data_IF_540334867717
#
_entry.id   IF_540334867717
#
_cell.length_a   1.000
_cell.length_b   1.000
_cell.length_c   1.000
_cell.angle_alpha   90.00
_cell.angle_beta   90.00
_cell.angle_gamma   90.00
#
_symmetry.space_group_name_H-M   'P 1'
#
loop_
_entity.id
_entity.type
_entity.pdbx_description
1 polymer ?
#
# COMPACT_ATOMS: atom_id res chain seq x y z
N UNK A 1 -8.29 16.76 -12.58
CA UNK A 1 -7.57 16.92 -11.71
C UNK A 1 -5.82 16.95 -12.20
N UNK A 2 -5.59 17.89 -12.21
CA UNK A 2 -4.19 17.67 -12.63
C UNK A 2 -3.42 16.90 -11.40
N UNK A 3 -2.85 15.77 -10.73
CA UNK A 3 -2.34 15.66 -10.14
C UNK A 3 -1.09 16.28 -10.06
N UNK A 4 -0.44 16.88 -9.16
CA UNK A 4 0.66 17.85 -9.17
C UNK A 4 1.70 16.63 -8.98
N UNK A 5 2.45 16.53 -10.12
CA UNK A 5 3.74 15.68 -9.88
C UNK A 5 4.35 16.07 -8.88
N UNK A 6 4.87 17.65 -8.72
CA UNK A 6 5.42 18.28 -7.52
C UNK A 6 5.27 17.71 -6.22
N UNK A 7 3.93 17.61 -5.96
CA UNK A 7 3.74 16.97 -4.66
C UNK A 7 4.08 15.88 -4.33
N UNK A 8 3.73 14.79 -5.07
CA UNK A 8 4.57 13.38 -5.27
C UNK A 8 5.87 12.88 -5.10
N UNK A 9 6.84 13.71 -5.32
CA UNK A 9 8.09 14.17 -5.45
C UNK A 9 8.40 14.56 -3.89
N UNK A 10 7.86 15.58 -3.52
CA UNK A 10 7.87 16.47 -2.38
C UNK A 10 7.50 14.91 -1.35
N UNK A 11 6.64 14.36 -1.21
CA UNK A 11 6.54 13.21 -0.37
C UNK A 11 7.66 12.41 -0.22
N UNK A 12 8.20 11.92 -1.53
CA UNK A 12 8.89 10.97 -1.42
C UNK A 12 10.50 11.32 -0.72
N UNK A 13 10.76 12.54 -1.18
CA UNK A 13 11.94 13.57 -0.36
C UNK A 13 11.74 13.68 0.95
N UNK A 14 10.46 13.77 1.64
CA UNK A 14 9.89 14.33 2.88
C UNK A 14 10.40 12.69 3.60
N UNK A 15 9.72 11.77 3.03
CA UNK A 15 10.06 10.07 3.78
C UNK A 15 11.05 9.72 4.00
N UNK A 16 11.87 10.07 2.53
CA UNK A 16 13.77 9.31 2.70
C UNK A 16 14.24 10.26 3.61
N UNK A 17 14.63 11.38 3.76
CA UNK A 17 14.36 12.34 4.59
C UNK A 17 14.06 11.97 6.07
N UNK A 18 12.79 11.69 6.17
CA UNK A 18 12.10 11.38 7.70
C UNK A 18 13.23 9.54 8.16
N UNK A 19 13.16 8.67 7.39
CA UNK A 19 13.94 7.62 7.33
C UNK A 19 14.96 7.57 7.56
N UNK A 20 16.03 8.49 6.95
CA UNK A 20 17.16 8.92 7.73
C UNK A 20 17.61 9.51 8.76
N UNK A 21 16.66 10.52 9.47
CA UNK A 21 16.43 10.81 10.80
C UNK A 21 16.41 9.79 11.88
N UNK A 22 14.98 8.59 11.64
CA UNK A 22 15.15 7.91 12.15
C UNK A 22 15.94 6.57 12.68
N UNK A 23 16.90 6.28 11.44
CA UNK A 23 17.88 5.94 11.30
C UNK A 23 19.02 6.57 12.40
N UNK A 24 19.55 7.65 12.03
CA UNK A 24 20.19 8.45 12.93
C UNK A 24 19.36 8.41 14.94
N UNK A 25 18.22 8.25 15.27
CA UNK A 25 18.00 7.93 16.59
C UNK A 25 17.55 6.52 16.53
N UNK A 26 18.39 5.82 16.18
CA UNK A 26 18.65 4.42 16.60
C UNK A 26 17.37 3.58 16.03
N UNK A 27 16.70 3.81 15.65
CA UNK A 27 15.52 2.69 15.19
C UNK A 27 15.92 2.42 13.34
N UNK A 28 16.62 1.11 13.22
CA UNK A 28 17.12 0.91 11.92
C UNK A 28 16.21 0.50 11.07
N UNK A 29 14.80 -0.65 11.82
CA UNK A 29 13.75 -0.99 11.29
C UNK A 29 12.94 -0.23 10.74
N UNK A 30 12.42 1.09 11.29
CA UNK A 30 11.48 1.79 10.77
C UNK A 30 11.96 2.74 10.02
N UNK A 31 13.32 2.97 9.86
CA UNK A 31 13.83 4.27 8.91
C UNK A 31 14.04 3.54 7.65
N UNK A 32 15.13 1.88 8.05
CA UNK A 32 15.11 1.45 6.19
C UNK A 32 13.49 1.15 5.73
N UNK A 33 12.59 0.71 6.47
CA UNK A 33 11.14 0.71 5.93
C UNK A 33 10.73 1.47 5.59
N UNK A 34 10.87 2.68 5.44
CA UNK A 34 10.01 3.95 5.25
C UNK A 34 10.95 4.79 3.69
N UNK A 35 12.09 4.30 3.78
CA UNK A 35 13.39 4.77 2.84
C UNK A 35 12.83 3.19 1.69
N UNK A 36 12.74 2.42 2.02
CA UNK A 36 12.54 1.42 0.75
C UNK A 36 11.34 1.43 0.53
N UNK A 37 10.31 1.56 1.19
CA UNK A 37 8.83 1.59 1.10
C UNK A 37 8.67 3.00 -0.03
N UNK A 38 9.35 4.24 0.05
CA UNK A 38 9.05 5.16 -0.46
C UNK A 38 9.86 4.97 -1.86
N UNK A 39 11.36 4.19 -2.10
CA UNK A 39 11.96 4.02 -3.54
C UNK A 39 10.88 3.17 -4.01
N UNK A 40 10.15 1.84 -3.09
CA UNK A 40 9.48 1.18 -4.40
C UNK A 40 8.27 1.62 -5.02
N UNK A 41 7.81 2.81 -3.80
CA UNK A 41 6.25 3.23 -4.79
C UNK A 41 6.95 3.78 -6.02
N UNK A 42 8.08 4.59 -5.86
CA UNK A 42 8.69 5.82 -6.79
C UNK A 42 8.72 4.29 -8.30
N UNK A 43 9.33 3.75 -8.04
CA UNK A 43 9.93 2.37 -9.03
C UNK A 43 8.58 1.98 -9.43
N UNK A 44 7.55 1.63 -8.98
CA UNK A 44 6.50 1.19 -9.56
C UNK A 44 5.62 2.41 -10.11
N UNK A 45 5.27 3.54 -9.75
CA UNK A 45 4.82 4.54 -10.51
C UNK A 45 5.70 5.30 -11.99
N UNK A 46 6.61 4.77 -11.71
CA UNK A 46 8.02 5.06 -13.14
C UNK A 46 7.73 3.78 -14.17
N UNK A 47 7.75 2.59 -13.94
CA UNK A 47 6.82 1.30 -14.66
C UNK A 47 5.45 1.78 -15.07
N UNK A 48 4.78 2.45 -14.04
CA UNK A 48 3.10 2.02 -14.60
C UNK A 48 3.33 3.36 -15.81
N UNK A 49 3.98 4.60 -14.95
CA UNK A 49 3.73 5.81 -16.39
C UNK A 49 5.01 5.48 -17.48
N UNK A 50 5.87 4.48 -17.46
CA UNK A 50 6.11 4.13 -18.85
C UNK A 50 5.65 3.31 -19.59
N UNK A 51 4.19 1.91 -19.32
CA UNK A 51 3.42 1.72 -19.23
C UNK A 51 2.13 2.18 -20.19
N UNK A 52 1.50 3.36 -18.96
CA UNK A 52 0.21 3.77 -19.95
C UNK A 52 1.01 4.99 -21.17
N UNK A 53 2.49 5.48 -21.09
CA UNK A 53 2.90 6.40 -22.28
C UNK A 53 3.28 5.57 -23.75
N UNK A 54 3.35 4.38 -23.07
CA UNK A 54 3.80 3.46 -24.62
C UNK A 54 1.95 2.97 -24.72
N UNK A 55 0.94 2.70 -24.14
CA UNK A 55 -0.26 2.39 -24.83
C UNK A 55 -0.73 3.30 -25.44
N UNK A 56 -0.47 4.75 -24.62
CA UNK A 56 -1.03 6.07 -25.48
C UNK A 56 -0.62 6.07 -26.92
N UNK A 57 0.62 5.58 -27.20
CA UNK A 57 1.56 6.07 -28.08
C UNK A 57 1.02 4.84 -29.30
N UNK A 58 0.16 3.58 -28.52
CA UNK A 58 -0.37 2.64 -29.74
C UNK A 58 -1.28 3.00 -29.93
N UNK A 59 -2.35 4.24 -29.18
CA UNK A 59 -3.75 4.45 -29.23
C UNK A 59 -4.48 3.94 -28.88
N UNK A 60 -3.77 2.88 -27.55
CA UNK A 60 -4.92 2.03 -26.68
C UNK A 60 -5.47 3.00 -25.45
N UNK A 61 -6.48 2.64 -25.23
CA UNK A 61 -7.27 3.34 -23.93
C UNK A 61 -6.58 2.97 -22.82
N UNK A 62 -6.20 3.57 -22.01
CA UNK A 62 -4.86 2.69 -20.55
C UNK A 62 -5.74 2.28 -19.44
N UNK A 63 -7.79 2.77 -19.53
CA UNK A 63 -8.13 2.91 -18.68
C UNK A 63 -9.21 1.65 -19.04
N UNK A 64 -9.03 0.74 -18.89
CA UNK A 64 -11.13 0.06 -19.48
C UNK A 64 -11.51 -0.08 -18.22
N UNK A 65 -13.06 -0.09 -18.40
CA UNK A 65 -14.18 -0.30 -17.69
C UNK A 65 -14.02 -1.57 -16.72
N UNK A 66 -13.58 -2.57 -17.38
CA UNK A 66 -13.35 -4.06 -16.97
C UNK A 66 -12.81 -4.18 -15.70
N UNK A 67 -11.22 -3.45 -15.60
CA UNK A 67 -10.46 -3.37 -14.69
C UNK A 67 -10.67 -2.62 -13.60
N UNK A 68 -11.98 -1.42 -13.60
CA UNK A 68 -12.18 -0.81 -12.92
C UNK A 68 -13.13 -1.44 -11.99
N UNK A 69 -14.49 -2.34 -12.62
CA UNK A 69 -15.30 -3.17 -12.03
C UNK A 69 -14.84 -4.19 -11.41
N UNK A 70 -13.33 -5.14 -11.91
CA UNK A 70 -12.55 -5.67 -11.35
C UNK A 70 -11.90 -5.16 -10.04
N UNK A 71 -11.39 -4.19 -10.08
CA UNK A 71 -10.86 -3.04 -8.86
C UNK A 71 -12.12 -2.86 -7.68
N UNK A 72 -12.97 -2.45 -8.21
CA UNK A 72 -14.28 -2.01 -7.12
C UNK A 72 -14.48 -3.51 -6.37
N UNK A 73 -14.83 -4.71 -7.14
CA UNK A 73 -15.18 -5.88 -6.68
C UNK A 73 -13.96 -6.31 -5.41
N UNK A 74 -12.86 -6.24 -5.66
CA UNK A 74 -11.95 -6.50 -5.01
C UNK A 74 -11.60 -5.73 -3.82
N UNK A 75 -11.73 -4.64 -4.22
CA UNK A 75 -11.66 -3.36 -2.85
C UNK A 75 -13.04 -4.01 -1.71
N UNK A 76 -14.42 -4.06 -2.05
CA UNK A 76 -15.56 -5.22 -1.23
C UNK A 76 -14.85 -6.11 -0.39
N UNK A 77 -14.31 -6.82 -1.04
CA UNK A 77 -13.99 -8.13 -0.93
C UNK A 77 -12.82 -8.47 -0.14
N UNK A 78 -12.18 -7.37 0.06
CA UNK A 78 -11.11 -7.06 0.87
C UNK A 78 -11.69 -6.19 2.30
N UNK A 79 -11.63 -5.00 2.03
CA UNK A 79 -12.83 -5.16 3.28
C UNK A 79 -13.45 -5.73 3.98
N UNK A 80 -14.80 -6.53 3.82
CA UNK A 80 -15.37 -7.74 4.57
C UNK A 80 -14.06 -8.62 5.10
N UNK A 81 -13.02 -8.87 4.39
CA UNK A 81 -11.99 -9.92 5.03
C UNK A 81 -11.11 -8.74 5.97
N UNK A 82 -11.59 -7.87 5.70
CA UNK A 82 -10.48 -7.28 6.67
C UNK A 82 -10.48 -6.58 8.01
N UNK A 83 -12.23 -6.49 7.92
CA UNK A 83 -12.77 -5.72 8.95
C UNK A 83 -13.04 -7.14 10.61
N UNK A 84 -12.81 -8.58 9.38
CA UNK A 84 -12.88 -9.83 10.17
C UNK A 84 -11.79 -9.94 10.90
N UNK A 85 -10.69 -9.59 10.28
CA UNK A 85 -9.06 -9.55 10.94
C UNK A 85 -9.34 -8.23 11.95
N UNK A 86 -9.51 -7.32 11.36
CA UNK A 86 -9.48 -6.12 12.75
C UNK A 86 -10.65 -6.71 13.70
N UNK A 87 -11.75 -7.35 13.40
CA UNK A 87 -12.38 -7.86 14.97
C UNK A 87 -11.39 -8.88 15.81
N UNK A 88 -10.71 -9.65 14.83
CA UNK A 88 -9.69 -10.50 15.62
C UNK A 88 -8.52 -10.50 16.64
N UNK A 89 -8.14 -9.23 16.12
CA UNK A 89 -6.90 -8.32 16.47
C UNK A 89 -7.28 -7.51 17.23
N UNK A 90 -8.07 -6.56 17.49
CA UNK A 90 -8.80 -6.02 18.79
C UNK A 90 -9.03 -7.10 19.83
N UNK A 91 -9.73 -8.60 19.65
CA UNK A 91 -9.92 -8.98 20.44
C UNK A 91 -8.67 -9.79 21.14
N UNK A 92 -7.99 -10.23 20.30
CA UNK A 92 -6.62 -10.74 20.55
C UNK A 92 -5.75 -9.50 21.87
N UNK A 93 -5.58 -8.61 21.42
CA UNK A 93 -4.99 -7.58 21.75
C UNK A 93 -5.81 -7.38 23.33
N UNK A 94 -6.95 -7.17 23.61
CA UNK A 94 -7.41 -6.81 24.82
C UNK A 94 -7.45 -7.98 26.20
N UNK A 95 -7.31 -9.38 25.00
CA UNK A 95 -6.84 -10.49 26.57
C UNK A 95 -5.54 -10.81 26.53
N UNK A 96 -4.63 -10.74 25.63
CA UNK A 96 -3.07 -10.65 25.63
C UNK A 96 -2.65 -9.43 26.74
N UNK A 97 -3.02 -8.19 27.17
CA UNK A 97 -2.43 -7.03 27.40
C UNK A 97 -1.94 -7.84 29.02
N UNK A 98 -0.92 -7.27 29.49
CA UNK A 98 0.02 -6.47 28.96
C UNK A 98 1.37 -7.61 28.09
N UNK A 99 0.86 -8.90 27.84
CA UNK A 99 2.20 -9.55 27.19
C UNK A 99 1.97 -9.47 25.73
N UNK A 100 1.32 -8.53 24.65
CA UNK A 100 1.45 -8.22 23.91
C UNK A 100 2.56 -7.56 23.56
N UNK A 101 3.19 -8.40 22.10
CA UNK A 101 4.95 -7.87 21.77
C UNK A 101 4.65 -6.76 20.75
N UNK A 102 3.68 -6.05 20.34
CA UNK A 102 3.83 -5.15 18.85
C UNK A 102 3.34 -4.10 19.84
N UNK A 103 4.05 -2.79 19.44
CA UNK A 103 3.34 -1.42 20.03
C UNK A 103 2.16 -1.02 18.76
N UNK A 104 1.33 -0.12 19.33
CA UNK A 104 -0.01 0.50 18.58
C UNK A 104 0.69 0.63 17.01
N UNK A 105 1.76 1.53 16.73
CA UNK A 105 2.31 1.62 15.75
C UNK A 105 3.00 1.42 14.91
N UNK A 106 3.20 0.23 15.77
CA UNK A 106 3.81 -1.47 14.57
C UNK A 106 2.84 -2.05 14.50
N UNK A 107 1.70 -2.41 15.02
CA UNK A 107 -0.03 -2.65 14.60
C UNK A 107 -0.29 -1.94 13.42
N UNK A 108 -0.70 -0.65 13.68
CA UNK A 108 -1.28 0.27 12.21
C UNK A 108 -0.55 0.19 11.34
N UNK A 109 0.97 0.20 10.98
CA UNK A 109 1.74 -0.33 10.17
C UNK A 109 1.35 -1.51 9.45
N UNK A 110 1.10 -2.53 10.03
CA UNK A 110 1.02 -3.57 9.84
C UNK A 110 -0.21 -3.95 9.03
N UNK A 111 -1.31 -3.12 10.34
CA UNK A 111 -3.17 -3.42 9.65
C UNK A 111 -2.77 -3.01 8.00
N UNK A 112 -2.45 -1.27 8.12
CA UNK A 112 -2.38 -0.85 6.54
C UNK A 112 -2.08 -1.74 5.35
N UNK A 113 -0.64 -2.32 5.66
CA UNK A 113 -0.19 -3.17 4.51
C UNK A 113 -0.83 -4.36 4.25
N UNK A 114 -1.58 -5.08 4.90
CA UNK A 114 -1.92 -6.41 5.34
C UNK A 114 -3.62 -5.80 4.32
N UNK A 115 -4.29 -4.76 4.54
CA UNK A 115 -5.50 -4.15 3.85
C UNK A 115 -4.97 -3.98 2.23
N UNK A 116 -3.71 -3.53 1.97
CA UNK A 116 -3.52 -3.59 0.36
C UNK A 116 -3.01 -4.84 0.20
N UNK A 117 -2.62 -5.76 1.01
CA UNK A 117 -2.39 -7.07 0.55
C UNK A 117 -3.60 -8.37 -0.15
N UNK A 118 -4.54 -7.82 1.01
CA UNK A 118 -5.47 -8.07 0.68
C UNK A 118 -6.09 -7.67 -0.75
N UNK A 119 -6.06 -6.59 -0.78
CA UNK A 119 -6.68 -5.72 -2.21
C UNK A 119 -5.98 -6.43 -3.43
N UNK A 120 -4.83 -6.58 -3.58
CA UNK A 120 -3.93 -6.96 -4.43
C UNK A 120 -4.08 -8.55 -4.72
N UNK A 121 -4.69 -9.22 -3.38
CA UNK A 121 -4.68 -11.00 -3.68
C UNK A 121 -5.94 -10.98 -3.92
N UNK A 122 -7.19 -9.97 -3.73
CA UNK A 122 -8.45 -10.87 -4.56
C UNK A 122 -8.55 -10.20 -5.82
N UNK A 123 -7.41 -8.69 -6.32
CA UNK A 123 -7.49 -8.50 -7.64
C UNK A 123 -6.93 -9.31 -8.92
N UNK A 124 -5.87 -10.00 -8.03
CA UNK A 124 -5.09 -11.04 -9.22
C UNK A 124 -5.99 -12.22 -9.01
N UNK A 125 -6.55 -13.04 -8.02
CA UNK A 125 -7.89 -13.94 -7.95
C UNK A 125 -8.93 -13.67 -9.39
N UNK A 126 -9.61 -12.45 -9.26
CA UNK A 126 -11.01 -11.97 -9.84
C UNK A 126 -10.26 -11.99 -11.28
N UNK A 127 -8.69 -11.63 -11.38
CA UNK A 127 -8.49 -11.23 -12.76
C UNK A 127 -8.36 -12.73 -13.45
N UNK A 128 -7.98 -13.94 -12.91
CA UNK A 128 -7.73 -15.26 -13.60
C UNK A 128 -8.83 -16.24 -13.37
N UNK A 129 -10.05 -15.92 -12.63
CA UNK A 129 -10.98 -16.77 -12.87
C UNK A 129 -12.03 -15.96 -13.74
N UNK A 130 -12.05 -14.67 -14.16
CA UNK A 130 -12.97 -13.67 -15.15
C UNK A 130 -11.88 -13.75 -16.36
#
# INVERSE_FOLDING_TARGET
MKESKGAFYITILLLIALGSYIISTGDLGMGVGLIAGALGVFALKFIQNRKISQMAQKGLVAHDERSLYLSSKAALAAVRVYILILALLVLAGSVLDPLWPLTPWDLIGILLALMVFLWIGFYYNYNRVE
#
